data_IF_054236052655
#
_entry.id   IF_054236052655
#
_cell.length_a   1.000
_cell.length_b   1.000
_cell.length_c   1.000
_cell.angle_alpha   90.00
_cell.angle_beta   90.00
_cell.angle_gamma   90.00
#
_symmetry.space_group_name_H-M   'P 1'
#
loop_
_entity.id
_entity.type
_entity.pdbx_description
1 polymer ?
#
# COMPACT_ATOMS: atom_id res chain seq x y z
N UNK A 1 1.43 27.36 -0.56
CA UNK A 1 1.69 26.50 -0.68
C UNK A 1 1.47 25.83 -2.39
N UNK A 2 2.35 25.47 -2.51
CA UNK A 2 2.43 25.26 -3.96
C UNK A 2 2.35 23.59 -3.88
N UNK A 3 1.23 22.99 -4.09
CA UNK A 3 1.30 21.29 -3.54
C UNK A 3 2.82 20.52 -4.40
N UNK A 4 2.92 20.02 -3.73
CA UNK A 4 4.03 19.09 -4.04
C UNK A 4 3.41 18.15 -5.42
N UNK A 5 3.99 18.01 -6.42
CA UNK A 5 3.81 17.02 -7.33
C UNK A 5 3.29 15.93 -7.48
N UNK A 6 2.60 15.06 -7.40
CA UNK A 6 2.93 13.11 -6.58
C UNK A 6 4.21 12.50 -8.15
N UNK A 7 4.67 13.26 -8.70
CA UNK A 7 6.14 12.74 -9.78
C UNK A 7 7.13 13.56 -9.19
N UNK A 8 7.00 14.63 -8.33
CA UNK A 8 8.53 15.36 -7.65
C UNK A 8 9.03 14.01 -7.54
N UNK A 9 10.51 14.59 -7.77
CA UNK A 9 12.16 13.61 -7.94
C UNK A 9 12.17 13.15 -6.14
N UNK A 10 11.58 13.38 -5.65
CA UNK A 10 11.38 12.94 -3.33
C UNK A 10 10.17 12.29 -3.45
N UNK A 11 9.33 12.15 -4.67
CA UNK A 11 7.96 12.09 -4.11
C UNK A 11 8.70 9.87 -4.61
N UNK A 12 8.96 8.98 -3.68
CA UNK A 12 9.08 7.50 -3.54
C UNK A 12 8.05 7.06 -3.00
N UNK A 13 7.22 6.08 -3.75
CA UNK A 13 6.71 4.93 -3.25
C UNK A 13 6.73 4.17 -2.07
N UNK A 14 7.01 4.56 -0.92
CA UNK A 14 7.93 3.98 0.01
C UNK A 14 6.60 3.41 0.95
N UNK A 15 5.21 3.28 1.10
CA UNK A 15 4.12 2.91 2.54
C UNK A 15 3.60 2.14 1.75
N UNK A 16 2.72 1.42 2.68
CA UNK A 16 1.96 0.30 1.74
C UNK A 16 0.63 0.60 2.20
N UNK A 17 -0.30 0.27 1.06
CA UNK A 17 -1.39 0.51 1.36
C UNK A 17 -2.10 -0.70 0.73
N UNK A 18 -3.55 -1.03 1.25
CA UNK A 18 -4.46 -2.12 0.35
C UNK A 18 -3.93 -2.00 -1.09
N UNK A 19 -3.74 -3.17 -1.71
CA UNK A 19 -4.17 -3.22 -3.17
C UNK A 19 -5.61 -3.30 -3.31
N UNK A 20 -6.25 -2.09 -4.58
CA UNK A 20 -7.37 -2.19 -4.91
C UNK A 20 -7.71 -2.92 -6.20
N UNK A 21 -6.55 -3.37 -6.23
CA UNK A 21 -7.21 -4.33 -7.81
C UNK A 21 -7.57 -5.38 -7.75
N UNK A 22 -8.30 -6.14 -8.77
CA UNK A 22 -9.29 -7.47 -8.62
C UNK A 22 -8.57 -8.39 -8.74
N UNK A 23 -9.24 -9.42 -8.24
CA UNK A 23 -8.23 -11.19 -8.76
C UNK A 23 -9.41 -11.65 -8.85
N UNK A 24 -9.21 -12.88 -10.01
CA UNK A 24 -10.33 -13.65 -10.02
C UNK A 24 -9.72 -14.78 -9.59
N UNK A 25 -8.89 -14.88 -8.82
CA UNK A 25 -8.60 -16.23 -7.90
C UNK A 25 -9.08 -16.14 -6.53
N UNK A 26 -9.53 -14.79 -6.40
CA UNK A 26 -10.30 -15.15 -4.94
C UNK A 26 -11.37 -15.18 -4.73
N UNK A 27 -12.23 -15.29 -4.18
CA UNK A 27 -14.11 -15.67 -3.99
C UNK A 27 -14.17 -14.24 -3.62
N UNK A 28 -13.88 -13.43 -3.00
CA UNK A 28 -14.75 -11.58 -2.78
C UNK A 28 -13.88 -10.98 -3.88
N UNK A 29 -12.91 -11.35 -4.87
CA UNK A 29 -12.41 -10.59 -5.92
C UNK A 29 -11.10 -9.19 -5.63
N UNK A 30 -10.56 -9.84 -4.08
CA UNK A 30 -9.86 -8.78 -4.05
C UNK A 30 -7.77 -9.27 -3.78
N UNK A 31 -6.95 -9.02 -3.98
CA UNK A 31 -5.77 -9.22 -4.23
C UNK A 31 -5.43 -9.61 -3.17
N UNK A 32 -6.11 -9.91 -1.69
CA UNK A 32 -4.64 -9.87 -0.76
C UNK A 32 -3.66 -9.84 -0.44
N UNK A 33 -3.50 -8.27 -0.87
CA UNK A 33 -1.98 -7.63 -1.13
C UNK A 33 -1.94 -6.10 -0.97
N UNK A 34 -0.60 -5.48 -0.35
CA UNK A 34 -0.62 -4.31 -0.03
C UNK A 34 0.33 -4.10 -1.03
N UNK A 35 0.41 -2.61 -1.74
CA UNK A 35 1.05 -2.00 -3.24
C UNK A 35 1.79 -0.81 -2.29
N UNK A 36 2.96 -0.04 -3.02
CA UNK A 36 3.39 1.22 -2.59
C UNK A 36 2.95 2.06 -2.96
N UNK A 37 2.60 3.00 -2.45
CA UNK A 37 1.66 4.68 -2.60
C UNK A 37 2.94 5.58 -2.13
N UNK A 38 2.75 6.26 -2.61
CA UNK A 38 3.18 8.03 -2.53
C UNK A 38 3.00 8.80 -1.93
N UNK A 39 1.45 8.36 -0.54
CA UNK A 39 1.02 9.30 0.34
C UNK A 39 1.58 8.53 1.51
N UNK A 40 1.26 8.91 2.82
CA UNK A 40 1.70 8.62 4.38
C UNK A 40 1.06 7.65 4.65
N UNK A 41 1.26 6.42 5.02
CA UNK A 41 0.02 5.36 5.83
C UNK A 41 1.27 4.96 7.06
N UNK A 42 0.46 4.59 7.81
CA UNK A 42 1.50 3.67 9.03
C UNK A 42 2.48 2.50 8.83
N UNK A 43 2.73 2.18 7.60
CA UNK A 43 3.16 0.99 7.10
C UNK A 43 4.05 1.16 6.04
N UNK A 44 5.47 1.33 6.21
CA UNK A 44 6.39 1.94 5.28
C UNK A 44 7.14 0.59 5.12
N UNK A 45 8.38 0.46 3.69
CA UNK A 45 9.16 -0.46 2.87
C UNK A 45 10.33 -0.22 3.72
N UNK A 46 10.86 0.78 4.86
CA UNK A 46 11.74 0.91 5.59
C UNK A 46 11.65 0.02 6.44
N UNK A 47 10.41 -0.55 7.16
CA UNK A 47 10.43 -1.24 8.66
C UNK A 47 9.98 -3.08 8.20
N UNK A 48 10.97 -3.44 8.42
CA UNK A 48 10.61 -5.02 8.36
C UNK A 48 9.26 -5.33 9.28
N UNK A 49 8.52 -6.26 8.28
CA UNK A 49 7.18 -6.64 8.58
C UNK A 49 6.01 -5.66 8.63
N UNK A 50 5.82 -4.70 8.58
CA UNK A 50 5.17 -3.79 8.17
C UNK A 50 4.54 -4.15 6.67
N UNK A 51 4.80 -4.62 5.74
CA UNK A 51 3.87 -5.49 4.85
C UNK A 51 2.99 -6.25 5.52
N UNK A 52 3.78 -7.32 6.17
CA UNK A 52 2.58 -8.08 7.24
C UNK A 52 1.25 -7.29 7.69
N UNK A 53 2.00 -6.25 8.81
CA UNK A 53 1.01 -5.97 9.36
C UNK A 53 -0.19 -4.72 8.24
N UNK A 54 0.07 -4.85 7.45
CA UNK A 54 -0.75 -4.21 6.57
C UNK A 54 -1.95 -4.95 5.63
N UNK A 55 -1.24 -5.74 5.09
CA UNK A 55 -1.73 -7.24 4.49
C UNK A 55 -3.24 -7.40 5.86
N UNK A 56 -2.61 -8.35 7.08
CA UNK A 56 -3.06 -8.22 8.28
C UNK A 56 -4.58 -7.17 8.84
N UNK A 57 -3.86 -6.11 8.49
CA UNK A 57 -5.00 -4.65 9.08
C UNK A 57 -5.84 -5.01 7.93
N UNK A 58 -5.85 -5.02 6.74
CA UNK A 58 -6.99 -4.68 5.60
C UNK A 58 -7.55 -6.55 4.96
N UNK A 59 -7.18 -7.63 5.31
CA UNK A 59 -7.42 -8.52 5.39
C UNK A 59 -7.31 -10.15 6.02
N UNK A 60 -7.61 -9.62 7.47
CA UNK A 60 -7.97 -10.19 8.94
C UNK A 60 -8.85 -11.62 8.27
N UNK A 61 -7.95 -12.74 8.03
CA UNK A 61 -9.11 -13.73 8.11
C UNK A 61 -8.71 -14.42 9.38
#
# INVERSE_FOLDING_TARGET
MKQFDEGGAGALPIYWEQDWGWSADTADGKTYSCQLVGYQTPYTAFKEGDYTKCVQHYFKR
#
